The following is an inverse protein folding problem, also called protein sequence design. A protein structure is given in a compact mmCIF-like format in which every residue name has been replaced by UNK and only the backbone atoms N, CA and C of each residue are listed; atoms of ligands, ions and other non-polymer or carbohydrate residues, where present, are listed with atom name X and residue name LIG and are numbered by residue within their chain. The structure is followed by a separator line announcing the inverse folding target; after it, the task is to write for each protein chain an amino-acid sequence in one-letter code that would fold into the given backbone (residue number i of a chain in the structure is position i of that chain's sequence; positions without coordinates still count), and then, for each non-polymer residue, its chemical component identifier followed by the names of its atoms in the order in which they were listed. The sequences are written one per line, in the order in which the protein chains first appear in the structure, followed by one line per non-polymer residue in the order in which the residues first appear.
data_IF_133183039928
#
_entry.id   IF_133183039928
#
_cell.length_a   1.000
_cell.length_b   1.000
_cell.length_c   1.000
_cell.angle_alpha   90.00
_cell.angle_beta   90.00
_cell.angle_gamma   90.00
#
_symmetry.space_group_name_H-M   'P 1'
#
loop_
_entity.id
_entity.type
_entity.pdbx_description
1 polymer ?
#
# COMPACT_ATOMS: atom_id res chain seq x y z
N UNK A 1 35.15 -1.15 -87.81
CA UNK A 1 34.79 -2.13 -86.87
C UNK A 1 35.43 -2.27 -85.51
N UNK A 2 36.38 -2.04 -85.59
CA UNK A 2 37.32 -1.97 -84.27
C UNK A 2 36.75 -0.97 -83.27
N UNK A 3 36.59 0.46 -83.88
CA UNK A 3 35.95 1.17 -82.62
C UNK A 3 34.65 0.96 -82.15
N UNK A 4 33.65 0.53 -82.70
CA UNK A 4 32.10 -0.08 -82.40
C UNK A 4 32.44 -0.91 -81.81
N UNK A 5 33.58 -1.91 -81.66
CA UNK A 5 33.82 -3.16 -81.05
C UNK A 5 34.28 -2.49 -79.67
N UNK A 6 34.67 -1.98 -79.48
CA UNK A 6 35.76 -1.60 -78.55
C UNK A 6 34.86 -0.51 -77.59
N UNK A 7 33.98 0.22 -77.98
CA UNK A 7 32.79 0.75 -77.74
C UNK A 7 31.80 -0.08 -77.22
N UNK A 8 31.40 -1.14 -77.21
CA UNK A 8 30.55 -2.43 -76.87
C UNK A 8 31.14 -2.92 -75.92
N UNK A 9 32.61 -3.12 -75.95
CA UNK A 9 33.66 -3.45 -74.83
C UNK A 9 33.46 -2.49 -73.68
N UNK A 10 33.75 -1.73 -73.96
CA UNK A 10 33.36 -0.35 -72.65
C UNK A 10 31.85 -0.28 -72.06
N UNK A 11 30.63 -0.24 -72.86
CA UNK A 11 29.47 -0.39 -72.35
C UNK A 11 28.88 -1.51 -71.42
N UNK A 12 29.76 -2.85 -71.69
CA UNK A 12 29.64 -4.33 -70.91
C UNK A 12 30.35 -4.15 -69.77
N UNK A 13 31.41 -3.80 -69.88
CA UNK A 13 32.39 -3.48 -68.56
C UNK A 13 31.47 -2.63 -67.34
N UNK A 14 30.85 -1.28 -68.16
CA UNK A 14 29.87 -0.68 -67.48
C UNK A 14 28.71 -1.10 -66.41
N UNK A 15 28.50 -2.00 -67.48
CA UNK A 15 26.74 -2.71 -67.46
C UNK A 15 27.36 -3.58 -66.40
N UNK A 16 28.10 -4.33 -66.33
CA UNK A 16 28.73 -5.50 -65.56
C UNK A 16 29.06 -4.59 -64.09
N UNK A 17 29.52 -3.72 -63.96
CA UNK A 17 30.10 -2.91 -62.78
C UNK A 17 28.93 -2.33 -62.23
N UNK A 18 28.09 -2.07 -62.96
CA UNK A 18 26.62 -1.35 -62.61
C UNK A 18 25.34 -2.55 -61.88
N UNK A 19 25.77 -3.69 -62.79
CA UNK A 19 24.70 -4.96 -61.96
C UNK A 19 25.65 -5.75 -60.63
N UNK A 20 27.33 -5.91 -60.54
CA UNK A 20 27.57 -5.63 -59.46
C UNK A 20 27.42 -5.00 -57.81
N UNK A 21 27.40 -3.48 -58.53
CA UNK A 21 26.78 -2.22 -57.56
C UNK A 21 25.71 -2.93 -56.72
N UNK A 22 24.29 -3.07 -57.81
CA UNK A 22 23.00 -3.07 -57.78
C UNK A 22 22.98 -4.68 -56.92
N UNK A 23 23.62 -5.43 -57.01
CA UNK A 23 23.87 -6.79 -56.30
C UNK A 23 24.07 -7.02 -54.48
N UNK A 24 25.07 -5.62 -54.46
CA UNK A 24 25.57 -5.59 -52.99
C UNK A 24 24.75 -4.87 -52.83
N UNK A 25 23.86 -3.73 -53.16
CA UNK A 25 22.78 -3.14 -52.51
C UNK A 25 21.69 -3.78 -52.05
N UNK A 26 21.34 -5.27 -53.09
CA UNK A 26 19.80 -5.90 -52.49
C UNK A 26 20.83 -6.84 -51.76
N UNK A 27 21.56 -7.13 -51.55
CA UNK A 27 22.75 -8.31 -50.08
C UNK A 27 22.20 -7.16 -48.33
N UNK A 28 22.96 -6.09 -49.26
CA UNK A 28 22.78 -4.86 -47.97
C UNK A 28 21.78 -4.64 -47.51
N UNK A 29 20.31 -4.28 -48.15
CA UNK A 29 18.94 -4.01 -48.00
C UNK A 29 17.98 -5.59 -47.15
N UNK A 30 18.70 -7.03 -48.41
CA UNK A 30 18.82 -7.87 -47.40
C UNK A 30 18.61 -8.13 -45.73
N UNK A 31 19.81 -7.45 -45.90
CA UNK A 31 20.81 -7.60 -44.09
C UNK A 31 19.99 -6.71 -43.27
N UNK A 32 19.73 -5.59 -43.59
CA UNK A 32 19.09 -4.76 -43.00
C UNK A 32 17.72 -4.82 -42.90
N UNK A 33 16.95 -5.69 -43.50
CA UNK A 33 15.43 -6.04 -43.27
C UNK A 33 15.82 -7.22 -42.37
N UNK A 34 16.53 -8.17 -42.19
CA UNK A 34 16.64 -9.31 -41.19
C UNK A 34 17.01 -8.49 -40.09
N UNK A 35 17.86 -7.74 -39.97
CA UNK A 35 18.29 -6.95 -38.26
C UNK A 35 16.60 -6.17 -38.20
N UNK A 36 15.84 -5.77 -39.27
CA UNK A 36 14.44 -5.04 -38.50
C UNK A 36 13.95 -5.72 -38.17
N UNK A 37 13.76 -6.95 -38.68
CA UNK A 37 12.56 -8.22 -38.14
C UNK A 37 13.14 -8.42 -37.08
N UNK A 38 14.32 -8.79 -36.72
CA UNK A 38 14.69 -9.58 -35.50
C UNK A 38 14.20 -8.09 -34.36
N UNK A 39 14.94 -7.25 -34.32
CA UNK A 39 14.18 -6.15 -33.43
C UNK A 39 12.85 -5.87 -33.42
N UNK A 40 12.10 -5.99 -34.43
CA UNK A 40 10.23 -5.91 -34.45
C UNK A 40 10.15 -6.74 -33.39
N UNK A 41 10.48 -8.56 -33.57
CA UNK A 41 10.35 -9.94 -32.34
C UNK A 41 10.98 -9.30 -31.46
N UNK A 42 11.84 -9.21 -30.53
CA UNK A 42 12.62 -8.42 -29.76
C UNK A 42 11.55 -6.94 -29.10
N UNK A 43 11.01 -6.35 -29.79
CA UNK A 43 10.41 -5.17 -29.14
C UNK A 43 8.92 -5.76 -29.15
N UNK A 44 8.10 -6.40 -29.58
CA UNK A 44 7.13 -7.22 -29.43
C UNK A 44 6.85 -8.35 -28.25
N UNK A 45 7.96 -8.48 -28.34
CA UNK A 45 8.36 -9.78 -26.28
C UNK A 45 7.88 -8.93 -25.69
N UNK A 46 8.77 -7.84 -25.90
CA UNK A 46 9.02 -6.63 -24.52
C UNK A 46 7.80 -5.82 -24.17
N UNK A 47 6.99 -5.69 -25.02
CA UNK A 47 5.56 -4.86 -24.94
C UNK A 47 4.83 -5.44 -24.10
N UNK A 48 4.93 -7.32 -25.03
CA UNK A 48 3.73 -8.25 -24.28
C UNK A 48 4.83 -8.24 -22.74
N UNK A 49 5.66 -8.41 -22.24
CA UNK A 49 6.01 -8.47 -21.08
C UNK A 49 5.59 -7.17 -20.20
N UNK A 50 5.85 -6.01 -20.57
CA UNK A 50 5.74 -4.24 -20.23
C UNK A 50 3.86 -4.89 -19.66
N UNK A 51 3.06 -5.05 -21.31
CA UNK A 51 1.65 -5.28 -20.84
C UNK A 51 0.75 -6.16 -19.56
N UNK A 52 1.35 -7.40 -19.41
CA UNK A 52 1.21 -8.51 -18.58
C UNK A 52 1.86 -7.55 -16.96
N UNK A 53 3.03 -7.35 -17.23
CA UNK A 53 3.05 -6.56 -15.53
C UNK A 53 2.17 -5.03 -15.54
N UNK A 54 2.03 -4.37 -16.07
CA UNK A 54 0.93 -3.43 -15.84
C UNK A 54 -0.43 -3.74 -15.53
N UNK A 55 -0.73 -5.10 -16.06
CA UNK A 55 -2.17 -5.36 -16.01
C UNK A 55 -1.90 -6.47 -14.31
N UNK A 56 -1.41 -6.89 -14.26
CA UNK A 56 -0.92 -7.37 -12.77
C UNK A 56 -0.43 -6.68 -11.71
N UNK A 57 0.13 -5.49 -11.84
CA UNK A 57 0.65 -4.11 -10.58
C UNK A 57 -0.94 -3.19 -10.85
N UNK A 58 -1.73 -3.23 -11.68
CA UNK A 58 -3.32 -2.57 -11.49
C UNK A 58 -4.17 -3.50 -11.23
N UNK A 59 -4.10 -4.77 -10.94
CA UNK A 59 -5.43 -6.35 -10.47
C UNK A 59 -4.46 -5.79 -9.01
N UNK A 60 -3.56 -5.48 -8.46
CA UNK A 60 -2.51 -5.61 -7.24
C UNK A 60 -2.94 -4.33 -6.45
N UNK A 61 -2.66 -2.95 -7.22
CA UNK A 61 -3.66 -1.58 -6.77
C UNK A 61 -4.56 -1.44 -6.33
N UNK A 62 -5.55 -2.52 -7.42
CA UNK A 62 -7.08 -2.39 -6.97
C UNK A 62 -7.57 -3.21 -5.68
N UNK A 63 -6.91 -4.19 -5.62
CA UNK A 63 -7.17 -4.73 -4.01
C UNK A 63 -6.29 -4.39 -2.96
N UNK A 64 -5.35 -3.73 -3.04
CA UNK A 64 -4.93 -3.12 -2.00
C UNK A 64 -5.80 -1.14 -1.48
N UNK A 65 -6.36 -0.89 -2.81
CA UNK A 65 -6.77 0.24 -2.32
C UNK A 65 -8.44 -0.16 -1.67
N UNK A 66 -9.03 -1.06 -2.49
CA UNK A 66 -9.85 -1.77 -1.33
C UNK A 66 -9.37 -1.98 -0.03
N UNK A 67 -8.64 -3.15 0.50
CA UNK A 67 -8.43 -3.44 1.52
C UNK A 67 -7.95 -1.79 2.54
N UNK A 68 -7.40 -1.39 1.77
CA UNK A 68 -6.77 0.15 2.46
C UNK A 68 -8.29 0.88 2.71
N UNK A 69 -9.03 1.07 2.00
CA UNK A 69 -10.46 1.96 2.01
C UNK A 69 -11.78 0.78 3.65
N UNK A 70 -11.65 -0.08 3.43
CA UNK A 70 -12.10 -1.39 4.43
C UNK A 70 -11.79 -0.59 5.86
N UNK A 71 -9.97 -1.06 5.91
CA UNK A 71 -9.32 -0.52 6.93
C UNK A 71 -9.63 1.26 7.83
N UNK A 72 -9.21 1.77 6.52
CA UNK A 72 -9.99 3.55 6.80
C UNK A 72 -10.55 3.29 7.62
N UNK A 73 -12.41 2.57 7.05
CA UNK A 73 -13.75 2.97 7.66
C UNK A 73 -13.92 2.29 8.86
N UNK A 74 -12.78 1.27 8.94
CA UNK A 74 -13.03 0.39 10.25
C UNK A 74 -12.23 1.84 11.88
N UNK A 75 -11.01 2.26 11.04
CA UNK A 75 -10.56 3.16 12.01
C UNK A 75 -11.00 4.29 12.11
N UNK A 76 -12.03 4.52 11.35
CA UNK A 76 -12.85 6.34 11.07
C UNK A 76 -14.06 6.00 12.04
N UNK A 77 -14.41 4.73 12.27
CA UNK A 77 -15.92 4.17 13.02
C UNK A 77 -15.44 4.40 14.68
N UNK A 78 -13.89 3.69 14.55
CA UNK A 78 -13.11 3.44 16.12
C UNK A 78 -13.46 5.02 16.36
N UNK A 79 -12.22 6.27 15.50
CA UNK A 79 -12.32 7.66 15.82
C UNK A 79 -13.72 8.23 16.51
N UNK A 80 -14.94 7.47 16.03
CA UNK A 80 -16.63 8.44 15.90
C UNK A 80 -16.51 7.57 17.42
N UNK A 81 -16.30 6.63 17.87
CA UNK A 81 -16.78 5.96 18.90
C UNK A 81 -16.15 6.26 19.99
N UNK A 82 -14.59 7.12 19.67
CA UNK A 82 -13.95 7.11 21.10
C UNK A 82 -14.49 8.58 21.64
N UNK A 83 -14.84 8.96 20.17
CA UNK A 83 -14.96 10.72 20.60
C UNK A 83 -16.83 10.74 21.22
N UNK A 84 -17.56 9.73 20.95
CA UNK A 84 -18.55 9.41 21.84
C UNK A 84 -18.73 9.23 22.64
N UNK A 85 -17.94 8.10 23.27
CA UNK A 85 -17.55 7.64 24.55
C UNK A 85 -16.79 9.28 25.41
N UNK A 86 -15.92 9.95 25.18
CA UNK A 86 -15.42 10.57 25.56
C UNK A 86 -16.61 11.84 26.20
N UNK A 87 -17.43 12.70 24.91
CA UNK A 87 -18.84 13.32 25.04
C UNK A 87 -19.61 12.35 26.48
N UNK A 88 -19.45 11.36 26.01
CA UNK A 88 -20.27 10.44 27.42
C UNK A 88 -19.81 10.71 28.70
N UNK A 89 -18.74 10.79 28.64
CA UNK A 89 -17.92 10.81 30.39
C UNK A 89 -17.86 11.69 30.36
N UNK A 90 -17.76 13.34 29.23
CA UNK A 90 -17.89 14.72 29.69
C UNK A 90 -18.92 15.10 30.78
N UNK A 91 -20.09 14.49 29.69
CA UNK A 91 -21.38 14.73 30.44
C UNK A 91 -21.32 14.33 31.99
N UNK A 92 -21.39 12.80 31.73
CA UNK A 92 -21.25 12.32 33.37
C UNK A 92 -20.77 12.83 34.60
N UNK A 93 -19.49 13.74 34.23
CA UNK A 93 -18.38 14.19 35.06
C UNK A 93 -18.71 15.58 35.50
N UNK A 94 -19.63 16.34 34.19
CA UNK A 94 -20.46 17.68 34.76
C UNK A 94 -21.17 17.72 35.66
N UNK A 95 -22.22 16.52 35.48
CA UNK A 95 -23.29 15.96 36.36
C UNK A 95 -23.27 15.47 37.65
N UNK A 96 -21.93 14.93 37.61
CA UNK A 96 -21.81 14.12 38.83
C UNK A 96 -19.82 14.56 39.21
N UNK A 97 -19.32 15.42 39.41
CA UNK A 97 -17.92 15.75 39.86
C UNK A 97 -17.46 14.61 41.31
N UNK A 98 -18.39 14.34 42.40
CA UNK A 98 -18.00 14.02 42.84
C UNK A 98 -17.95 12.58 43.07
N UNK A 99 -18.20 11.97 41.99
CA UNK A 99 -18.07 10.24 41.45
C UNK A 99 -16.74 10.10 41.13
N UNK A 100 -17.04 11.05 39.70
CA UNK A 100 -15.48 10.69 39.86
C UNK A 100 -14.13 11.19 40.40
N UNK A 101 -14.08 11.76 41.54
CA UNK A 101 -13.07 11.99 42.32
C UNK A 101 -12.74 11.14 43.55
N UNK A 102 -13.78 10.41 43.67
CA UNK A 102 -13.20 9.11 44.65
C UNK A 102 -13.48 7.62 43.34
N UNK A 103 -12.71 8.06 42.59
CA UNK A 103 -12.71 6.57 41.47
C UNK A 103 -11.17 5.97 41.98
N UNK A 104 -11.33 5.11 42.96
CA UNK A 104 -10.17 4.00 43.29
C UNK A 104 -10.70 3.08 41.92
N UNK A 105 -8.94 2.36 42.08
CA UNK A 105 -9.21 1.42 40.77
C UNK A 105 -10.07 0.58 40.36
N UNK A 106 -11.28 0.24 40.98
CA UNK A 106 -11.60 -0.76 41.19
C UNK A 106 -13.14 0.24 40.31
N UNK A 107 -13.00 1.55 39.96
CA UNK A 107 -14.08 2.28 39.38
C UNK A 107 -13.29 2.38 37.87
N UNK A 108 -11.93 1.67 37.64
CA UNK A 108 -11.63 2.02 36.69
C UNK A 108 -12.11 0.86 35.89
N UNK A 109 -11.96 -0.42 36.58
CA UNK A 109 -12.90 -1.95 36.22
C UNK A 109 -13.97 -1.66 35.71
N UNK A 110 -15.03 -0.64 36.16
CA UNK A 110 -16.24 -0.17 35.83
C UNK A 110 -16.36 0.72 34.65
N UNK A 111 -15.73 1.28 34.98
CA UNK A 111 -15.52 2.46 33.32
C UNK A 111 -15.22 1.51 32.03
N UNK A 112 -14.48 0.28 32.48
CA UNK A 112 -13.64 0.09 31.65
C UNK A 112 -14.93 -1.54 31.36
N UNK A 113 -16.24 -1.85 31.86
CA UNK A 113 -17.13 -2.40 31.49
C UNK A 113 -18.42 -1.79 31.45
N UNK A 114 -18.31 -0.63 31.69
CA UNK A 114 -19.58 0.39 30.46
C UNK A 114 -19.02 0.74 29.54
N UNK A 115 -17.68 0.70 29.11
CA UNK A 115 -17.15 0.85 28.04
C UNK A 115 -17.37 -0.36 27.10
N UNK A 116 -17.32 -1.59 27.70
CA UNK A 116 -18.00 -2.75 27.44
C UNK A 116 -19.31 -3.16 26.77
N UNK A 117 -19.88 -2.44 28.32
CA UNK A 117 -21.60 -2.53 27.93
C UNK A 117 -22.02 -1.44 26.41
N UNK A 118 -21.16 -0.41 26.57
CA UNK A 118 -21.75 0.95 25.48
C UNK A 118 -21.32 -0.06 23.79
N UNK A 119 -20.15 -0.68 24.23
CA UNK A 119 -19.81 -1.76 22.96
C UNK A 119 -20.45 -2.71 22.47
N UNK A 120 -21.15 -3.39 23.80
CA UNK A 120 -21.79 -4.42 24.05
C UNK A 120 -23.26 -3.80 23.04
N UNK A 121 -23.98 -2.65 23.48
CA UNK A 121 -25.06 -1.90 22.64
C UNK A 121 -24.84 -1.35 21.86
N UNK A 122 -23.81 -0.64 21.02
CA UNK A 122 -23.97 -0.40 20.14
C UNK A 122 -23.37 -1.26 18.78
N UNK A 123 -23.74 -2.34 19.03
CA UNK A 123 -23.44 -3.55 17.39
C UNK A 123 -21.94 -3.69 17.12
N UNK A 124 -21.10 -3.79 17.89
CA UNK A 124 -19.93 -3.98 17.08
C UNK A 124 -19.71 -5.20 17.13
N UNK A 125 -18.54 -5.19 15.93
CA UNK A 125 -18.12 -6.47 15.47
C UNK A 125 -17.10 -7.30 16.68
N UNK A 126 -17.60 -8.83 16.66
CA UNK A 126 -16.61 -9.23 17.42
C UNK A 126 -15.06 -9.06 17.56
N UNK A 127 -14.45 -8.57 16.32
CA UNK A 127 -12.93 -8.25 16.63
C UNK A 127 -13.04 -6.66 17.29
N UNK A 128 -13.59 -6.03 17.17
CA UNK A 128 -13.89 -4.59 18.03
C UNK A 128 -13.34 -5.28 19.68
N UNK A 129 -15.07 -5.94 19.70
CA UNK A 129 -15.18 -6.39 20.99
C UNK A 129 -13.15 -6.83 21.91
N UNK A 130 -12.57 -7.73 21.09
CA UNK A 130 -11.45 -8.59 21.31
C UNK A 130 -10.33 -7.47 21.46
N UNK A 131 -10.29 -6.62 20.47
CA UNK A 131 -9.78 -5.50 20.55
C UNK A 131 -9.46 -4.60 21.89
N UNK A 132 -10.56 -4.21 22.45
CA UNK A 132 -10.99 -3.35 23.37
C UNK A 132 -10.45 -3.92 24.65
N UNK A 133 -11.05 -5.58 24.97
CA UNK A 133 -10.64 -6.14 25.72
C UNK A 133 -9.06 -6.62 25.97
N UNK A 134 -8.45 -6.54 25.21
CA UNK A 134 -6.34 -7.09 25.00
C UNK A 134 -6.17 -5.74 25.82
N UNK A 135 -6.93 -4.20 25.28
CA UNK A 135 -6.32 -3.19 25.18
C UNK A 135 -6.62 -2.62 27.14
N UNK A 136 -7.71 -3.33 27.58
CA UNK A 136 -7.95 -3.08 29.23
C UNK A 136 -6.97 -4.15 29.96
N UNK A 137 -7.03 -5.54 29.08
CA UNK A 137 -5.80 -6.67 30.03
C UNK A 137 -4.35 -6.24 29.55
N UNK A 138 -4.29 -5.29 29.05
CA UNK A 138 -2.66 -4.68 28.50
C UNK A 138 -2.21 -3.58 29.54
N UNK A 139 -3.27 -2.62 29.77
CA UNK A 139 -3.54 -1.81 31.13
C UNK A 139 -3.61 -2.48 32.70
N UNK A 140 -3.86 -3.80 32.75
CA UNK A 140 -4.27 -4.46 34.04
C UNK A 140 -2.72 -5.34 34.18
N UNK A 141 -1.98 -5.28 33.16
CA UNK A 141 -0.52 -6.34 33.01
C UNK A 141 0.40 -5.40 33.64
N UNK A 142 0.63 -4.12 33.87
CA UNK A 142 1.59 -3.23 34.07
C UNK A 142 2.19 -3.69 36.06
N UNK A 143 1.55 -4.46 36.69
CA UNK A 143 1.98 -5.07 38.22
C UNK A 143 1.89 -6.80 37.92
N UNK A 144 3.47 -6.94 37.36
CA UNK A 144 3.77 -7.88 37.49
C UNK A 144 4.87 -8.37 36.68
N UNK A 145 6.16 -8.07 36.88
CA UNK A 145 7.42 -8.84 35.96
C UNK A 145 7.09 -10.04 34.84
N UNK A 146 7.94 -8.92 33.85
CA UNK A 146 9.15 -9.43 33.14
C UNK A 146 8.45 -10.91 31.89
N UNK A 147 9.43 -10.53 30.73
CA UNK A 147 10.22 -11.15 29.82
C UNK A 147 8.55 -11.40 28.75
N UNK A 148 8.50 -10.86 27.66
CA UNK A 148 8.59 -11.51 26.11
C UNK A 148 8.81 -10.21 25.19
N UNK A 149 9.89 -9.88 24.61
CA UNK A 149 9.78 -9.86 23.03
C UNK A 149 9.91 -8.26 22.88
N UNK A 150 11.21 -7.94 22.64
CA UNK A 150 11.66 -6.03 22.56
C UNK A 150 11.03 -5.62 21.29
N UNK A 151 10.99 -4.66 21.32
CA UNK A 151 10.71 -3.43 20.39
C UNK A 151 10.56 -2.15 21.35
N UNK A 152 11.80 -1.58 20.46
CA UNK A 152 12.47 -0.19 21.03
C UNK A 152 12.09 0.55 21.87
N UNK A 153 11.91 1.01 23.33
CA UNK A 153 12.06 1.94 24.10
C UNK A 153 10.81 2.78 23.86
N UNK A 154 9.45 2.62 23.57
CA UNK A 154 8.46 3.90 24.18
C UNK A 154 8.92 4.34 25.61
N UNK A 155 10.13 5.32 25.48
CA UNK A 155 10.46 6.23 26.71
C UNK A 155 9.92 7.31 26.26
N UNK A 156 8.64 7.40 26.08
CA UNK A 156 7.88 8.89 25.38
C UNK A 156 6.75 9.21 26.01
N UNK A 157 6.26 8.19 26.46
CA UNK A 157 4.60 7.82 26.94
C UNK A 157 4.96 8.35 28.90
N UNK A 158 5.46 9.67 28.80
CA UNK A 158 5.39 10.27 30.22
C UNK A 158 4.25 10.20 30.41
N UNK A 159 4.00 9.52 31.94
CA UNK A 159 2.34 8.99 32.64
C UNK A 159 2.09 10.80 32.97
N UNK A 160 1.51 11.33 32.16
CA UNK A 160 0.05 12.43 33.14
C UNK A 160 -0.64 11.60 33.13
N UNK A 161 -1.31 11.91 34.47
CA UNK A 161 -2.06 11.54 35.15
C UNK A 161 -3.15 12.73 34.46
N UNK A 162 -3.45 12.95 33.27
CA UNK A 162 -5.40 13.12 32.74
C UNK A 162 -5.74 12.13 32.95
N UNK A 163 -6.79 12.50 33.08
CA UNK A 163 -8.06 11.07 33.29
C UNK A 163 -8.37 10.10 31.84
N UNK A 164 -9.51 9.24 32.03
CA UNK A 164 -9.33 8.61 30.94
C UNK A 164 -9.75 9.46 29.72
N UNK A 165 -10.09 10.39 29.52
CA UNK A 165 -10.78 11.58 29.12
C UNK A 165 -9.40 11.63 27.86
N UNK A 166 -8.20 12.25 28.60
CA UNK A 166 -7.23 12.76 28.14
C UNK A 166 -6.76 11.56 27.44
N UNK A 167 -6.50 10.01 27.29
CA UNK A 167 -5.95 9.30 27.54
C UNK A 167 -6.64 8.69 25.74
N UNK A 168 -8.39 8.60 25.91
CA UNK A 168 -9.27 8.73 24.75
C UNK A 168 -9.02 10.02 23.78
N UNK A 169 -8.41 11.34 24.11
CA UNK A 169 -8.59 12.24 23.21
C UNK A 169 -6.98 12.34 22.50
N UNK A 170 -6.03 11.92 23.02
CA UNK A 170 -5.07 11.03 22.49
C UNK A 170 -4.73 9.95 21.37
N UNK A 171 -5.68 9.31 21.53
CA UNK A 171 -5.87 7.89 20.95
C UNK A 171 -6.98 8.01 19.50
N UNK A 172 -7.34 9.87 19.14
CA UNK A 172 -8.33 9.80 18.16
C UNK A 172 -6.98 10.65 17.45
#
# INVERSE_FOLDING_TARGET
CDDASKNKGFEIKTATARRAKLEAAIGKAAGDVEASESKIEELAGSVAAATGELKDATVIRGKENEDFKASEGELMECIDTLGRAVNLIEREMSKNPAAFAQTDASSMQSIVSSLGTVVDAAAFTTADKKRLMMLVQNQQGAASDDDMFGAPAAAVYKAHSGGIVDVLEDLK
#
